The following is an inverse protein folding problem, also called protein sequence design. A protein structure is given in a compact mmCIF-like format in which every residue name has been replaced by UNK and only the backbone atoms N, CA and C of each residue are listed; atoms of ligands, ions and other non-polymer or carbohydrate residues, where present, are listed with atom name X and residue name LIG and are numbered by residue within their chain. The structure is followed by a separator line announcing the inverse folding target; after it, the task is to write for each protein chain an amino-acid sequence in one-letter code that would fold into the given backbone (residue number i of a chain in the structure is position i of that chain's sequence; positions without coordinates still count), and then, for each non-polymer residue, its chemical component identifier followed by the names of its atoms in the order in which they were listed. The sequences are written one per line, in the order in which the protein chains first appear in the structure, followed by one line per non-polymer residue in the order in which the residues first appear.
data_IF_504386718099
#
_entry.id   IF_504386718099
#
_cell.length_a   1.000
_cell.length_b   1.000
_cell.length_c   1.000
_cell.angle_alpha   90.00
_cell.angle_beta   90.00
_cell.angle_gamma   90.00
#
_symmetry.space_group_name_H-M   'P 1'
#
loop_
_entity.id
_entity.type
_entity.pdbx_description
1 polymer ?
#
# COMPACT_ATOMS: atom_id res chain seq x y z
N UNK A 1 11.67 7.32 -8.80
CA UNK A 1 10.12 6.34 -8.52
C UNK A 1 10.60 5.14 -7.52
N UNK A 2 9.94 4.83 -6.51
CA UNK A 2 10.48 3.96 -5.72
C UNK A 2 10.70 2.62 -6.32
N UNK A 3 9.76 2.35 -7.91
CA UNK A 3 9.84 0.74 -8.21
C UNK A 3 11.17 0.80 -8.92
N UNK A 4 11.97 2.21 -9.28
CA UNK A 4 12.98 2.47 -10.40
C UNK A 4 14.49 2.15 -9.62
N UNK A 5 13.99 2.34 -8.17
CA UNK A 5 15.39 2.75 -6.97
C UNK A 5 14.95 0.57 -7.06
N UNK A 6 14.31 -0.29 -6.76
CA UNK A 6 14.28 -1.40 -6.69
C UNK A 6 14.69 -2.58 -7.70
N UNK A 7 14.13 -1.97 -9.14
CA UNK A 7 14.80 -2.03 -10.41
C UNK A 7 16.45 -2.19 -9.96
N UNK A 8 16.89 -1.08 -9.70
CA UNK A 8 18.44 -0.66 -9.71
C UNK A 8 18.96 -1.75 -8.66
N UNK A 9 18.52 -1.93 -7.90
CA UNK A 9 18.59 -3.03 -6.67
C UNK A 9 18.88 -4.36 -7.03
N UNK A 10 18.19 -4.77 -8.12
CA UNK A 10 18.00 -5.86 -8.79
C UNK A 10 19.28 -6.02 -9.99
N UNK A 11 19.95 -5.02 -10.09
CA UNK A 11 20.78 -4.76 -11.41
C UNK A 11 19.75 -5.00 -12.79
N UNK A 12 18.73 -4.80 -12.38
CA UNK A 12 17.46 -4.74 -13.91
C UNK A 12 17.23 -3.34 -14.50
N UNK A 13 17.76 -2.65 -13.85
CA UNK A 13 17.25 -1.15 -14.12
C UNK A 13 16.87 -1.04 -15.73
N UNK A 14 17.44 -1.52 -16.79
CA UNK A 14 17.32 -1.26 -17.86
C UNK A 14 15.63 -1.65 -18.54
N UNK A 15 15.07 -2.38 -17.73
CA UNK A 15 13.28 -3.28 -17.68
C UNK A 15 12.54 -1.93 -17.15
N UNK A 16 12.77 -0.87 -16.35
CA UNK A 16 12.09 0.10 -15.53
C UNK A 16 11.30 0.62 -16.68
N UNK A 17 12.29 1.43 -17.89
CA UNK A 17 10.82 1.64 -18.52
C UNK A 17 10.15 0.78 -19.24
N UNK A 18 10.52 0.00 -19.62
CA UNK A 18 9.45 -1.04 -20.58
C UNK A 18 8.37 -1.38 -19.55
N UNK A 19 8.58 -1.34 -18.18
CA UNK A 19 7.83 -2.35 -17.12
C UNK A 19 6.72 -0.30 -16.78
N UNK A 20 6.96 0.56 -16.79
CA UNK A 20 6.43 1.80 -16.94
C UNK A 20 5.40 2.03 -18.13
N UNK A 21 5.94 1.65 -19.18
CA UNK A 21 5.33 1.12 -20.08
C UNK A 21 4.22 0.53 -20.19
N UNK A 22 3.97 -0.24 -19.66
CA UNK A 22 3.07 -1.52 -19.26
C UNK A 22 2.32 -1.86 -18.31
N UNK A 23 2.30 -0.51 -17.05
CA UNK A 23 1.76 -0.27 -16.13
C UNK A 23 0.14 0.45 -16.39
N UNK A 24 -1.20 0.01 -15.81
CA UNK A 24 -2.38 1.27 -16.02
C UNK A 24 -2.72 1.54 -14.45
N UNK A 25 -2.42 3.16 -14.50
CA UNK A 25 -3.21 3.96 -13.31
C UNK A 25 -4.14 3.55 -12.41
N UNK A 26 -5.02 3.52 -11.54
CA UNK A 26 -5.77 4.21 -10.80
C UNK A 26 -5.92 4.80 -9.64
N UNK A 27 -6.65 5.89 -9.97
CA UNK A 27 -6.69 6.76 -8.82
C UNK A 27 -7.58 6.36 -7.98
N UNK A 28 -8.13 6.22 -7.06
CA UNK A 28 -9.49 6.07 -6.03
C UNK A 28 -9.18 7.41 -5.17
N UNK A 29 -10.47 8.21 -4.52
CA UNK A 29 -10.66 9.30 -3.78
C UNK A 29 -11.69 7.69 -2.83
N UNK A 30 -11.72 7.92 -1.62
CA UNK A 30 -12.31 7.17 -0.56
C UNK A 30 -12.79 8.16 0.68
N UNK A 31 -13.67 8.35 1.02
CA UNK A 31 -14.08 9.28 2.36
C UNK A 31 -14.59 7.68 3.50
N UNK A 32 -14.67 7.90 4.38
CA UNK A 32 -14.72 7.06 5.79
C UNK A 32 -16.07 7.96 6.61
N UNK A 33 -16.88 7.26 6.88
CA UNK A 33 -17.74 8.32 7.88
C UNK A 33 -17.48 7.65 9.09
N UNK A 34 -17.85 8.14 10.34
CA UNK A 34 -17.66 8.13 11.59
C UNK A 34 -18.90 6.70 11.92
N UNK A 35 -18.51 5.58 12.70
CA UNK A 35 -19.34 4.47 13.26
C UNK A 35 -20.34 5.13 14.10
N UNK A 36 -21.79 4.43 13.95
CA UNK A 36 -22.81 4.60 15.03
C UNK A 36 -22.35 3.88 15.90
N UNK A 37 -23.28 4.49 17.10
CA UNK A 37 -23.58 3.33 18.60
C UNK A 37 -23.79 2.26 18.06
N UNK A 38 -22.82 0.71 18.26
CA UNK A 38 -23.53 -0.60 17.61
C UNK A 38 -22.58 -0.75 16.60
N UNK A 39 -22.14 0.06 15.52
CA UNK A 39 -21.09 -0.20 14.62
C UNK A 39 -19.83 -0.62 15.03
N UNK A 40 -19.15 -1.47 13.68
CA UNK A 40 -17.89 -1.80 13.92
C UNK A 40 -17.30 -0.65 12.93
N UNK A 41 -15.49 -0.09 14.35
CA UNK A 41 -14.90 1.01 13.58
C UNK A 41 -14.40 0.34 12.40
N UNK A 42 -14.52 -0.78 11.76
CA UNK A 42 -14.28 -1.48 9.93
C UNK A 42 -14.38 -0.83 8.70
N UNK A 43 -13.47 0.26 8.31
CA UNK A 43 -13.62 0.87 7.38
C UNK A 43 -13.61 -0.04 6.14
N UNK A 44 -12.20 -0.74 6.11
CA UNK A 44 -12.18 -1.83 4.64
C UNK A 44 -11.26 -2.87 5.61
N UNK A 45 -11.96 -4.35 5.45
CA UNK A 45 -11.09 -5.33 5.99
C UNK A 45 -9.90 -5.49 5.29
N UNK A 46 -9.08 -6.37 6.18
CA UNK A 46 -7.79 -6.76 5.61
C UNK A 46 -7.68 -7.13 4.39
N UNK A 47 -6.85 -6.44 3.77
CA UNK A 47 -6.65 -7.41 2.36
C UNK A 47 -5.10 -6.67 2.06
N UNK A 48 -4.81 -7.33 0.72
CA UNK A 48 -3.33 -6.61 -0.17
C UNK A 48 -4.02 -6.08 -1.63
N UNK A 49 -2.92 -5.62 -1.81
CA UNK A 49 -3.45 -4.70 -3.23
C UNK A 49 -2.91 -5.76 -4.40
N UNK A 50 -3.47 -5.99 -5.33
CA UNK A 50 -3.67 -6.72 -6.68
C UNK A 50 -2.21 -6.22 -7.68
N UNK A 51 -1.75 -4.77 -7.52
CA UNK A 51 -1.22 -3.89 -8.05
C UNK A 51 0.11 -4.47 -7.67
N UNK A 52 1.08 -3.49 -8.33
CA UNK A 52 2.66 -3.21 -8.72
C UNK A 52 2.96 -2.51 -6.93
N UNK A 53 2.46 -1.34 -6.92
CA UNK A 53 2.64 -0.09 -6.21
C UNK A 53 1.17 0.42 -6.12
N UNK A 54 0.78 0.89 -4.84
CA UNK A 54 0.12 1.40 -3.94
C UNK A 54 0.98 3.05 -3.71
N UNK A 55 0.28 4.33 -3.71
CA UNK A 55 0.54 5.54 -3.00
C UNK A 55 -0.69 5.93 -2.66
N UNK A 56 -0.31 5.68 -1.97
CA UNK A 56 -1.53 6.69 -0.82
C UNK A 56 -1.19 7.50 -0.06
N UNK A 57 -2.15 8.56 0.02
CA UNK A 57 -2.21 9.81 1.08
C UNK A 57 -3.43 9.78 1.43
N UNK A 58 -3.28 10.03 2.76
CA UNK A 58 -4.36 9.97 4.20
C UNK A 58 -4.42 12.00 4.91
N UNK A 59 -5.88 12.06 4.82
CA UNK A 59 -5.88 12.91 6.07
C UNK A 59 -5.44 12.48 7.40
N UNK A 60 -5.69 13.78 8.63
CA UNK A 60 -5.50 13.58 9.72
C UNK A 60 -6.34 12.87 10.76
N UNK A 61 -7.38 11.76 9.78
CA UNK A 61 -7.86 10.80 10.78
C UNK A 61 -7.59 9.38 10.74
N UNK A 62 -6.40 8.94 10.54
CA UNK A 62 -4.92 8.13 10.71
C UNK A 62 -5.73 6.80 10.98
N UNK A 63 -6.76 6.45 9.76
CA UNK A 63 -7.23 5.03 10.36
C UNK A 63 -6.49 3.84 8.88
N UNK A 64 -5.31 3.80 8.71
CA UNK A 64 -4.62 3.20 7.64
C UNK A 64 -3.97 2.06 9.36
N UNK A 65 -3.76 0.71 9.33
CA UNK A 65 -3.18 0.18 9.92
C UNK A 65 -2.61 -1.25 8.64
N UNK A 66 -1.63 -1.58 9.30
CA UNK A 66 -0.62 -2.69 8.17
C UNK A 66 -0.32 -3.35 9.15
N UNK A 67 -0.07 -4.96 8.55
CA UNK A 67 0.10 -5.97 9.63
C UNK A 67 1.53 -6.31 9.59
N UNK A 68 2.29 -6.74 10.31
CA UNK A 68 3.70 -7.08 10.44
C UNK A 68 3.82 -8.22 10.15
N UNK A 69 4.96 -8.99 9.99
CA UNK A 69 5.46 -10.38 9.44
C UNK A 69 5.05 -11.39 10.98
N UNK A 70 5.12 -10.74 12.12
CA UNK A 70 4.77 -11.48 13.01
C UNK A 70 3.07 -11.41 13.81
N UNK A 71 2.22 -10.74 12.60
CA UNK A 71 1.28 -10.88 12.71
C UNK A 71 0.25 -9.71 13.32
N UNK A 72 0.82 -9.08 14.75
CA UNK A 72 0.44 -7.73 15.01
C UNK A 72 0.06 -6.80 14.04
N UNK A 73 -0.57 -5.91 14.60
CA UNK A 73 -1.22 -4.41 13.55
C UNK A 73 -0.41 -3.46 13.99
N UNK A 74 -0.08 -2.58 13.23
CA UNK A 74 0.56 -0.89 13.40
C UNK A 74 -0.17 0.13 12.79
N UNK A 75 -0.88 1.13 13.55
CA UNK A 75 -1.09 1.80 12.73
C UNK A 75 -0.47 2.63 12.06
N UNK A 76 -0.40 3.11 10.76
CA UNK A 76 0.44 4.37 10.04
C UNK A 76 0.38 5.87 10.46
N UNK A 77 0.87 6.66 11.45
CA UNK A 77 1.21 7.56 11.24
C UNK A 77 2.49 8.58 10.31
N UNK A 78 1.73 9.64 9.98
CA UNK A 78 2.75 10.12 8.80
C UNK A 78 2.52 11.35 8.87
N UNK A 79 3.72 12.59 8.65
CA UNK A 79 3.65 13.71 8.34
C UNK A 79 2.49 14.20 7.34
N UNK A 80 1.78 15.19 7.36
CA UNK A 80 0.68 15.67 6.42
C UNK A 80 1.29 15.76 5.07
N UNK A 81 3.07 16.00 5.01
CA UNK A 81 3.51 16.18 3.38
C UNK A 81 3.86 14.92 2.70
N UNK A 82 3.85 13.34 3.73
CA UNK A 82 4.40 12.59 3.47
C UNK A 82 3.06 11.27 2.72
N UNK A 83 3.94 10.60 2.14
CA UNK A 83 3.11 9.62 1.20
C UNK A 83 3.42 7.99 1.62
N UNK A 84 2.58 7.50 1.61
CA UNK A 84 2.76 5.73 2.01
C UNK A 84 2.90 4.92 0.88
N UNK A 85 3.83 4.53 0.39
CA UNK A 85 4.28 3.21 -0.33
C UNK A 85 3.88 1.86 -0.24
N UNK A 86 2.66 1.53 -0.93
CA UNK A 86 2.65 0.13 -0.19
C UNK A 86 3.14 -0.68 -1.59
N UNK A 87 3.47 -1.83 -1.39
CA UNK A 87 4.06 -3.32 -2.13
C UNK A 87 2.57 -4.00 -2.55
N UNK A 88 1.98 -4.41 -3.72
CA UNK A 88 1.04 -4.74 -4.43
C UNK A 88 1.85 -6.55 -4.45
N UNK A 89 0.89 -7.13 -4.49
CA UNK A 89 0.91 -9.16 -5.02
C UNK A 89 1.77 -9.16 -6.24
N UNK A 90 1.56 -8.65 -7.29
CA UNK A 90 2.40 -8.36 -8.59
C UNK A 90 3.39 -7.68 -8.72
N UNK A 91 4.12 -6.89 -7.29
CA UNK A 91 5.02 -6.43 -7.21
C UNK A 91 5.97 -7.61 -5.82
N UNK A 92 5.56 -8.08 -5.35
CA UNK A 92 6.15 -9.36 -4.19
C UNK A 92 6.40 -10.80 -5.20
N UNK A 93 5.29 -11.17 -6.39
CA UNK A 93 5.77 -12.05 -7.48
C UNK A 93 6.41 -11.95 -7.81
N UNK A 94 6.91 -10.33 -8.81
CA UNK A 94 8.39 -10.01 -9.93
C UNK A 94 9.09 -9.76 -8.89
N UNK A 95 9.21 -9.90 -7.71
CA UNK A 95 10.84 -9.79 -7.05
C UNK A 95 10.56 -11.10 -5.97
N UNK A 96 10.05 -12.32 -6.74
CA UNK A 96 10.40 -13.58 -6.17
C UNK A 96 9.79 -13.93 -4.47
N UNK A 97 9.00 -12.75 -4.20
CA UNK A 97 8.83 -12.63 -2.90
C UNK A 97 9.59 -11.98 -1.88
N UNK A 98 10.74 -10.96 -2.47
CA UNK A 98 11.02 -10.62 -1.55
C UNK A 98 10.80 -9.32 -1.14
N UNK A 99 10.03 -8.76 -1.90
CA UNK A 99 9.55 -7.79 -1.24
C UNK A 99 8.40 -8.49 -0.75
N UNK A 100 7.42 -8.30 0.68
CA UNK A 100 6.38 -8.62 1.02
C UNK A 100 5.52 -7.41 0.83
N UNK A 101 4.34 -8.40 0.45
CA UNK A 101 2.47 -7.59 0.18
C UNK A 101 2.34 -7.24 1.76
N UNK A 102 2.12 -6.16 2.37
CA UNK A 102 1.40 -6.47 3.49
C UNK A 102 0.03 -6.31 3.36
N UNK A 103 -0.67 -7.20 4.23
CA UNK A 103 -2.32 -6.84 5.03
C UNK A 103 -1.83 -5.82 5.35
N UNK A 104 -2.97 -4.46 4.57
CA UNK A 104 -3.54 -3.84 4.91
C UNK A 104 -5.08 -3.16 5.48
N UNK A 105 -5.62 -2.68 6.48
CA UNK A 105 -7.30 -2.58 6.45
C UNK A 105 -7.16 -0.95 7.14
N UNK A 106 -9.01 -0.58 6.95
CA UNK A 106 -8.52 0.26 7.92
C UNK A 106 -9.96 0.32 9.04
N UNK A 107 -9.55 1.43 9.98
CA UNK A 107 -9.88 0.96 11.32
C UNK A 107 -10.26 2.71 11.43
N UNK A 108 -11.39 3.20 12.32
CA UNK A 108 -12.06 4.45 12.26
C UNK A 108 -12.21 4.69 13.27
#
# INVERSE_FOLDING_TARGET
MVSKMVFESYGVEKYHESHAGSVTYLVRFTKYRVPEQNETNLGVVPHTDKNFITILHQNKANGLEVQLKNGSWISVDFPPSSLVIVAGDAFSAWSNGRVHSPFHRVNM
#
